data_IF_189400785980
#
_entry.id   IF_189400785980
#
_cell.length_a   1.000
_cell.length_b   1.000
_cell.length_c   1.000
_cell.angle_alpha   90.00
_cell.angle_beta   90.00
_cell.angle_gamma   90.00
#
_symmetry.space_group_name_H-M   'P 1'
#
loop_
_entity.id
_entity.type
_entity.pdbx_description
1 polymer ?
#
# COMPACT_ATOMS: atom_id res chain seq x y z
N UNK A 1 -26.65 -36.10 13.80
CA UNK A 1 -25.71 -35.57 13.06
C UNK A 1 -25.48 -35.77 11.78
N UNK A 2 -25.33 -34.56 11.18
CA UNK A 2 -25.45 -34.41 9.43
C UNK A 2 -23.89 -34.49 9.36
N UNK A 3 -23.51 -35.10 8.50
CA UNK A 3 -22.18 -35.58 8.08
C UNK A 3 -21.82 -34.34 6.98
N UNK A 4 -20.64 -33.28 7.48
CA UNK A 4 -20.26 -32.43 6.19
C UNK A 4 -19.33 -33.28 5.95
N UNK A 5 -19.27 -33.03 3.89
CA UNK A 5 -18.58 -33.37 3.27
C UNK A 5 -17.12 -33.08 4.05
N UNK A 6 -16.54 -34.59 4.32
CA UNK A 6 -15.43 -34.13 4.87
C UNK A 6 -14.26 -33.46 3.55
N UNK A 7 -14.61 -33.36 2.27
CA UNK A 7 -13.37 -33.29 1.90
C UNK A 7 -14.17 -31.90 0.25
N UNK A 8 -14.35 -30.57 0.75
CA UNK A 8 -13.68 -29.02 0.22
C UNK A 8 -12.59 -29.16 -0.43
N UNK A 9 -11.75 -30.09 -0.68
CA UNK A 9 -10.26 -29.05 -1.23
C UNK A 9 -10.53 -29.65 -2.91
N UNK A 10 -10.74 -28.58 -3.73
CA UNK A 10 -10.93 -28.53 -5.06
C UNK A 10 -9.57 -29.13 -5.46
N UNK A 11 -9.69 -30.20 -6.24
CA UNK A 11 -8.19 -30.87 -6.75
C UNK A 11 -8.42 -30.27 -8.13
N UNK A 12 -6.79 -30.10 -8.59
CA UNK A 12 -6.91 -29.91 -10.41
C UNK A 12 -6.24 -28.38 -10.37
N UNK A 13 -6.49 -27.65 -9.57
CA UNK A 13 -5.13 -25.89 -9.80
C UNK A 13 -4.14 -26.44 -10.12
N UNK A 14 -3.42 -25.40 -10.57
CA UNK A 14 -1.95 -25.57 -10.96
C UNK A 14 -0.82 -25.02 -9.75
N UNK A 15 0.29 -25.74 -9.29
CA UNK A 15 1.20 -25.36 -8.09
C UNK A 15 1.62 -24.01 -8.76
N UNK A 16 1.18 -22.90 -7.62
CA UNK A 16 2.15 -22.14 -7.39
C UNK A 16 3.58 -22.52 -7.56
N UNK A 17 4.00 -23.46 -7.51
CA UNK A 17 5.41 -23.99 -7.71
C UNK A 17 5.72 -23.88 -8.97
N UNK A 18 4.68 -24.19 -10.19
CA UNK A 18 4.74 -24.74 -11.60
C UNK A 18 4.24 -23.14 -12.49
N UNK A 19 4.38 -21.92 -11.67
CA UNK A 19 4.43 -20.90 -12.27
C UNK A 19 5.42 -19.93 -12.70
N UNK A 20 5.65 -19.22 -13.22
CA UNK A 20 6.74 -18.00 -13.87
C UNK A 20 6.52 -17.54 -13.16
N UNK A 21 8.30 -17.28 -12.11
CA UNK A 21 7.77 -15.63 -11.32
C UNK A 21 8.37 -15.10 -11.81
N UNK A 22 8.60 -13.82 -11.17
CA UNK A 22 9.81 -12.66 -11.29
C UNK A 22 10.98 -13.05 -10.48
N UNK A 23 12.22 -13.26 -11.13
CA UNK A 23 13.24 -13.25 -10.62
C UNK A 23 14.01 -11.86 -10.60
N UNK A 24 13.25 -10.59 -10.72
CA UNK A 24 14.19 -9.54 -10.64
C UNK A 24 14.11 -8.94 -9.10
N UNK A 25 14.56 -7.46 -8.74
CA UNK A 25 14.35 -7.00 -7.58
C UNK A 25 13.03 -6.36 -7.73
N UNK A 26 12.59 -7.32 -6.26
CA UNK A 26 11.57 -6.21 -5.82
C UNK A 26 11.48 -5.56 -4.65
N UNK A 27 11.21 -3.96 -4.57
CA UNK A 27 11.17 -3.26 -3.44
C UNK A 27 9.78 -2.70 -2.91
N UNK A 28 9.33 -2.98 -1.36
CA UNK A 28 8.79 -2.09 -1.43
C UNK A 28 8.03 -0.85 -1.85
N UNK A 29 7.42 -0.32 -2.33
CA UNK A 29 7.33 1.33 -1.89
C UNK A 29 6.83 2.47 -0.82
N UNK A 30 7.63 2.42 -0.25
CA UNK A 30 7.84 3.40 0.69
C UNK A 30 7.92 4.70 0.40
N UNK A 31 6.92 5.84 0.67
CA UNK A 31 7.21 7.45 0.70
C UNK A 31 7.61 7.65 1.34
N UNK A 32 8.59 8.39 1.30
CA UNK A 32 9.70 9.20 2.16
C UNK A 32 10.83 8.60 2.44
N UNK A 33 11.35 7.29 2.05
CA UNK A 33 12.11 6.64 2.32
C UNK A 33 12.67 6.08 1.48
N UNK A 34 14.10 5.31 1.00
CA UNK A 34 14.82 5.13 0.04
C UNK A 34 14.43 6.37 -1.25
N UNK A 35 14.17 7.39 -0.87
CA UNK A 35 14.17 8.52 -1.65
C UNK A 35 12.48 8.16 -2.72
N UNK A 36 11.77 7.11 -2.55
CA UNK A 36 10.59 7.46 -3.17
C UNK A 36 9.38 8.46 -2.60
N UNK A 37 8.49 8.85 -3.31
CA UNK A 37 8.19 10.03 -3.09
C UNK A 37 6.42 9.74 -3.76
N UNK A 38 5.29 10.20 -3.35
CA UNK A 38 4.15 10.37 -3.64
C UNK A 38 3.37 11.90 -3.70
N UNK A 39 2.88 11.95 -4.64
CA UNK A 39 2.20 13.48 -4.66
C UNK A 39 1.35 13.27 -5.75
N UNK A 40 -0.02 14.19 -4.96
CA UNK A 40 -1.26 13.80 -5.24
C UNK A 40 -1.53 15.49 -6.21
N UNK A 41 -1.71 15.29 -7.37
CA UNK A 41 -2.37 15.96 -8.02
C UNK A 41 -3.69 16.87 -7.61
N UNK A 42 -3.49 18.30 -6.83
CA UNK A 42 -4.48 18.83 -6.71
C UNK A 42 -4.72 20.01 -7.35
N UNK A 43 -6.18 20.09 -7.70
CA UNK A 43 -6.73 21.71 -8.55
C UNK A 43 -6.54 22.76 -7.79
N UNK A 44 -6.24 22.87 -6.27
CA UNK A 44 -6.98 24.01 -5.90
C UNK A 44 -5.60 24.00 -4.57
N UNK A 45 -4.14 24.72 -4.25
CA UNK A 45 -3.57 24.62 -3.33
C UNK A 45 -4.13 25.33 -2.26
N UNK A 46 -4.26 24.93 -1.26
CA UNK A 46 -5.09 25.44 0.03
C UNK A 46 -3.56 26.04 0.72
N UNK A 47 -3.72 27.35 0.77
CA UNK A 47 -2.42 28.62 1.40
C UNK A 47 -3.00 28.62 2.47
N UNK A 48 -3.54 28.39 3.52
CA UNK A 48 -3.64 28.21 4.61
C UNK A 48 -2.48 29.37 5.19
N UNK A 49 -2.95 30.85 5.54
CA UNK A 49 -1.68 31.57 5.71
C UNK A 49 -1.47 31.53 7.39
N UNK A 50 -0.89 30.56 7.54
CA UNK A 50 0.07 30.56 8.67
C UNK A 50 0.55 31.51 9.09
N UNK A 51 -0.08 32.92 9.10
CA UNK A 51 0.60 34.23 9.72
C UNK A 51 0.36 33.96 10.88
N UNK A 52 1.09 32.95 12.11
CA UNK A 52 1.42 33.12 13.30
C UNK A 52 1.97 34.10 13.12
N UNK A 53 1.70 35.24 13.42
CA UNK A 53 2.08 36.48 14.45
C UNK A 53 2.47 36.25 15.47
N UNK A 54 3.67 36.46 15.88
CA UNK A 54 4.11 36.28 17.04
C UNK A 54 3.84 37.19 17.96
N UNK A 55 3.19 36.36 19.31
CA UNK A 55 2.62 37.21 20.34
C UNK A 55 3.78 36.76 20.92
N UNK A 56 4.83 38.26 21.25
CA UNK A 56 5.84 38.31 22.12
C UNK A 56 4.66 39.03 23.40
N UNK A 57 4.04 38.65 24.45
CA UNK A 57 3.50 38.94 25.71
C UNK A 57 5.06 39.97 26.26
N UNK A 58 4.47 41.54 26.86
CA UNK A 58 5.33 42.22 27.73
C UNK A 58 4.86 41.18 29.21
#
# INVERSE_FOLDING_TARGET
>A
LREYPMNNMVTGYASARDMKKYEGELHDFLPGTSGYTVYWVQNEINISSEAKAKTKRK
#
